data_IF_219504467671
#
_entry.id   IF_219504467671
#
_cell.length_a   1.000
_cell.length_b   1.000
_cell.length_c   1.000
_cell.angle_alpha   90.00
_cell.angle_beta   90.00
_cell.angle_gamma   90.00
#
_symmetry.space_group_name_H-M   'P 1'
#
loop_
_entity.id
_entity.type
_entity.pdbx_description
1 polymer ?
#
# COMPACT_ATOMS: atom_id res chain seq x y z
N UNK A 1 -2.60 -15.80 -1.40
CA UNK A 1 -1.70 -14.65 -0.67
C UNK A 1 -1.25 -13.59 -1.56
N UNK A 2 -1.76 -12.20 -0.88
CA UNK A 2 -1.60 -11.42 -1.94
C UNK A 2 -0.32 -11.01 -2.69
N UNK A 3 -0.30 -10.83 -4.24
CA UNK A 3 0.95 -10.52 -4.22
C UNK A 3 1.16 -8.94 -4.95
N UNK A 4 1.98 -8.63 -3.63
CA UNK A 4 2.34 -6.93 -4.33
C UNK A 4 3.37 -6.58 -5.13
N UNK A 5 3.89 -7.99 -5.87
CA UNK A 5 4.89 -7.18 -6.91
C UNK A 5 4.50 -6.47 -8.37
N UNK A 6 2.93 -6.65 -8.40
CA UNK A 6 2.26 -6.09 -9.61
C UNK A 6 1.40 -5.10 -9.09
N UNK A 7 1.92 -4.49 -7.65
CA UNK A 7 1.49 -2.90 -7.93
C UNK A 7 1.92 -2.24 -7.68
N UNK A 8 1.50 -0.87 -8.83
CA UNK A 8 2.46 -0.02 -8.94
C UNK A 8 3.32 1.23 -7.85
N UNK A 9 2.29 1.27 -7.14
CA UNK A 9 2.06 2.55 -6.25
C UNK A 9 3.29 1.69 -4.76
N UNK A 10 3.66 0.40 -5.06
CA UNK A 10 4.73 0.43 -3.48
C UNK A 10 6.07 -0.82 -4.30
N UNK A 11 6.68 -0.35 -3.74
CA UNK A 11 8.09 -0.90 -3.99
C UNK A 11 8.60 -1.80 -2.92
N UNK A 12 9.89 -3.04 -3.05
CA UNK A 12 10.47 -3.51 -2.04
C UNK A 12 11.88 -3.71 -2.42
N UNK A 13 12.53 -3.09 -1.62
CA UNK A 13 14.45 -3.46 -1.44
C UNK A 13 14.73 -4.53 -0.24
N UNK A 14 14.94 -5.96 -0.53
CA UNK A 14 15.92 -6.51 1.17
C UNK A 14 16.29 -5.64 2.16
N UNK A 15 17.03 -4.54 1.28
CA UNK A 15 18.07 -3.51 2.19
C UNK A 15 17.08 -2.01 3.34
N UNK A 16 16.29 -2.46 2.22
CA UNK A 16 15.20 -1.56 3.23
C UNK A 16 14.30 -1.39 3.81
N UNK A 17 14.51 -1.29 4.57
CA UNK A 17 12.87 -1.36 6.26
C UNK A 17 13.04 -2.49 6.29
N UNK A 18 13.98 -3.45 6.79
CA UNK A 18 13.59 -4.89 6.86
C UNK A 18 13.22 -5.61 5.41
N UNK A 19 13.25 -5.43 4.20
CA UNK A 19 12.41 -5.99 3.38
C UNK A 19 10.90 -5.97 3.20
N UNK A 20 10.21 -4.91 3.83
CA UNK A 20 9.41 -4.46 4.07
C UNK A 20 8.72 -3.88 2.53
N UNK A 21 7.03 -4.36 2.42
CA UNK A 21 6.73 -3.11 1.28
C UNK A 21 6.49 -2.13 1.51
N UNK A 22 7.12 -0.95 0.94
CA UNK A 22 6.80 0.58 0.99
C UNK A 22 5.96 1.40 -0.30
N UNK A 23 5.54 2.19 0.28
CA UNK A 23 5.08 3.11 -0.58
C UNK A 23 6.13 3.93 -1.44
N UNK A 24 5.86 3.61 -2.80
CA UNK A 24 7.14 3.78 -4.17
C UNK A 24 7.79 5.36 -3.57
N UNK A 25 9.03 5.48 -3.92
CA UNK A 25 9.70 6.82 -3.61
C UNK A 25 9.69 6.98 -1.90
N UNK A 26 9.07 5.64 -0.92
CA UNK A 26 9.36 6.34 0.20
C UNK A 26 9.97 5.19 1.08
N UNK A 27 9.90 6.05 2.30
CA UNK A 27 10.41 4.23 3.61
C UNK A 27 9.20 4.01 4.21
N UNK A 28 7.77 4.56 3.86
CA UNK A 28 6.82 4.33 4.88
C UNK A 28 6.01 3.05 4.41
N UNK A 29 6.08 2.11 5.46
CA UNK A 29 5.17 0.93 5.08
C UNK A 29 3.57 0.90 4.74
N UNK A 30 3.39 -0.20 3.36
CA UNK A 30 2.18 -0.26 3.39
C UNK A 30 1.42 -0.76 4.46
N UNK A 31 2.04 -1.56 5.52
CA UNK A 31 0.97 -1.99 6.54
C UNK A 31 0.55 -1.19 7.20
N UNK A 32 1.62 0.33 7.61
CA UNK A 32 1.28 1.77 8.12
C UNK A 32 -0.34 2.30 7.79
N UNK A 33 -0.30 2.17 6.34
CA UNK A 33 -1.81 2.90 5.86
C UNK A 33 -3.30 2.04 6.71
N UNK A 34 -2.83 0.57 6.76
CA UNK A 34 -3.84 -0.41 7.24
C UNK A 34 -4.01 -0.24 8.50
N UNK A 35 -2.96 -0.40 9.45
CA UNK A 35 -3.03 0.10 11.01
C UNK A 35 -3.91 1.27 10.88
N UNK A 36 -3.31 2.28 10.25
CA UNK A 36 -4.11 3.82 10.71
C UNK A 36 -5.26 3.61 10.08
N UNK A 37 -5.81 2.98 9.14
CA UNK A 37 -7.53 2.71 8.51
C UNK A 37 -8.03 1.99 9.31
N UNK A 38 -7.52 0.95 11.01
CA UNK A 38 -7.79 0.56 11.20
C UNK A 38 -8.17 1.20 12.64
N UNK A 39 -7.48 1.98 13.06
CA UNK A 39 -7.82 3.22 13.81
C UNK A 39 -8.77 4.19 13.56
N UNK A 40 -9.11 4.15 12.18
CA UNK A 40 -10.46 5.20 11.87
C UNK A 40 -9.89 6.64 11.19
N UNK A 41 -8.29 6.31 11.04
CA UNK A 41 -7.68 7.50 10.46
C UNK A 41 -8.35 8.21 8.86
N UNK A 42 -8.45 8.82 8.36
CA UNK A 42 -8.97 9.01 6.91
C UNK A 42 -7.83 9.25 6.06
N UNK A 43 -7.67 8.69 4.89
CA UNK A 43 -7.03 8.80 3.89
C UNK A 43 -5.97 10.37 4.06
N UNK A 44 -7.16 11.21 3.81
CA UNK A 44 -5.96 13.07 3.66
C UNK A 44 -5.29 13.32 4.79
N UNK A 45 -5.49 12.65 6.10
CA UNK A 45 -4.85 12.64 7.72
C UNK A 45 -3.54 12.08 6.78
N UNK A 46 -3.37 10.58 7.03
CA UNK A 46 -2.24 9.46 6.71
C UNK A 46 -1.93 10.07 5.79
N UNK A 47 -2.09 10.84 3.99
CA UNK A 47 -0.65 11.52 3.44
C UNK A 47 -0.36 13.08 4.01
N UNK A 48 -1.00 13.60 4.77
CA UNK A 48 -0.41 14.79 5.80
C UNK A 48 0.37 14.34 6.61
N UNK A 49 0.72 13.04 7.31
CA UNK A 49 1.43 12.84 8.48
C UNK A 49 2.42 11.67 7.35
N UNK A 50 2.90 11.14 6.52
CA UNK A 50 3.41 10.86 5.47
C UNK A 50 3.76 11.50 4.53
N UNK A 51 4.37 12.53 4.26
CA UNK A 51 4.99 13.20 2.98
C UNK A 51 5.91 12.74 2.54
N UNK A 52 5.12 12.49 0.96
CA UNK A 52 5.73 11.45 0.27
C UNK A 52 5.16 10.75 -0.02
N UNK A 53 3.75 10.00 0.78
CA UNK A 53 2.88 9.07 -0.50
C UNK A 53 2.08 9.78 -0.98
N UNK A 54 1.62 9.86 -1.54
CA UNK A 54 0.17 10.46 -2.52
C UNK A 54 -1.02 9.65 -2.19
N UNK A 55 -2.31 10.42 -2.56
CA UNK A 55 -3.66 9.60 -2.08
C UNK A 55 -3.50 8.79 -3.41
N UNK A 56 -3.50 9.34 -4.75
CA UNK A 56 -3.35 8.13 -5.76
C UNK A 56 -2.30 6.50 -5.30
N UNK A 57 -1.44 7.01 -4.79
CA UNK A 57 -0.94 6.00 -4.23
C UNK A 57 -1.50 5.39 -3.13
N UNK A 58 -2.63 5.72 -2.24
CA UNK A 58 -3.02 4.88 -1.37
C UNK A 58 -4.11 4.73 -2.17
N UNK A 59 -5.03 4.90 -2.94
CA UNK A 59 -6.04 4.63 -3.70
C UNK A 59 -5.92 3.51 -4.86
N UNK A 60 -4.42 2.91 -5.62
CA UNK A 60 -3.84 1.94 -5.90
C UNK A 60 -3.57 0.80 -5.12
N UNK A 61 -3.17 1.21 -3.63
CA UNK A 61 -2.72 0.34 -3.17
C UNK A 61 -4.28 -0.26 -2.24
N UNK A 62 -5.00 0.36 -1.93
CA UNK A 62 -6.35 0.28 -1.29
C UNK A 62 -7.52 -1.37 -2.84
N UNK A 63 -7.10 -0.70 -3.89
CA UNK A 63 -7.70 -0.76 -5.15
C UNK A 63 -7.03 -2.74 -5.69
N UNK A 64 -5.77 -2.45 -5.32
CA UNK A 64 -5.06 -3.74 -5.80
C UNK A 64 -5.52 -5.11 -4.63
N UNK A 65 -5.03 -4.40 -3.49
CA UNK A 65 -5.68 -5.40 -2.12
C UNK A 65 -7.36 -6.07 -2.86
N UNK A 66 -8.74 -5.11 -2.84
CA UNK A 66 -9.48 -5.13 -3.36
C UNK A 66 -9.95 -6.03 -4.25
N UNK A 67 -9.10 -6.05 -5.14
CA UNK A 67 -8.63 -7.04 -6.29
C UNK A 67 -8.38 -8.28 -5.81
N UNK A 68 -7.50 -8.23 -5.41
CA UNK A 68 -6.81 -9.61 -4.93
C UNK A 68 -7.86 -10.26 -4.52
N UNK A 69 -8.93 -10.28 -4.04
CA UNK A 69 -10.29 -10.88 -3.64
C UNK A 69 -11.01 -11.25 -4.64
N UNK A 70 -10.96 -11.35 -5.90
CA UNK A 70 -11.80 -11.59 -7.04
C UNK A 70 -11.11 -12.50 -7.02
N UNK A 71 -11.92 -13.85 -7.51
CA UNK A 71 -11.46 -15.06 -7.80
C UNK A 71 -11.02 -15.02 -9.52
N UNK A 72 -10.31 -15.19 -9.94
CA UNK A 72 -9.96 -16.07 -11.07
C UNK A 72 -10.75 -16.10 -12.12
N UNK A 73 -11.44 -15.09 -13.04
CA UNK A 73 -12.43 -15.41 -13.97
C UNK A 73 -11.46 -16.79 -14.59
N UNK A 74 -12.58 -17.91 -14.28
CA UNK A 74 -12.29 -18.98 -15.12
C UNK A 74 -12.65 -19.19 -16.87
N UNK A 75 -11.69 -18.79 -17.43
CA UNK A 75 -11.72 -18.53 -18.71
C UNK A 75 -12.20 -19.97 -19.20
#
# INVERSE_FOLDING_TARGET
MLDWSSCSAVERDPQRVSGAWVFRGTRVPVSALFENLEDGVQITQFVEWFPGVTIEQVRVVLDHAGKSLALPQVA
#
